data_IF_266900538646
#
_entry.id   IF_266900538646
#
_cell.length_a   1.000
_cell.length_b   1.000
_cell.length_c   1.000
_cell.angle_alpha   90.00
_cell.angle_beta   90.00
_cell.angle_gamma   90.00
#
_symmetry.space_group_name_H-M   'P 1'
#
loop_
_entity.id
_entity.type
_entity.pdbx_description
1 polymer ?
#
# COMPACT_ATOMS: atom_id res chain seq x y z
N UNK A 1 39.31 -29.52 2.97
CA UNK A 1 38.77 -29.04 1.96
C UNK A 1 37.29 -29.88 2.35
N UNK A 2 37.01 -30.60 3.22
CA UNK A 2 35.46 -31.21 3.45
C UNK A 2 34.42 -29.94 3.80
N UNK A 3 34.77 -29.38 4.63
CA UNK A 3 34.60 -28.21 5.48
C UNK A 3 34.16 -26.84 4.19
N UNK A 4 34.90 -26.81 2.69
CA UNK A 4 34.81 -25.44 1.84
C UNK A 4 33.96 -25.99 1.26
N UNK A 5 33.82 -27.40 0.56
CA UNK A 5 32.61 -27.84 -0.25
C UNK A 5 31.46 -28.02 0.28
N UNK A 6 30.95 -27.91 1.97
CA UNK A 6 29.98 -27.97 2.62
C UNK A 6 29.47 -26.91 2.24
N UNK A 7 30.26 -25.38 2.57
CA UNK A 7 30.35 -23.95 2.26
C UNK A 7 29.49 -23.59 1.03
N UNK A 8 30.49 -24.02 0.22
CA UNK A 8 30.22 -24.33 -1.45
C UNK A 8 28.77 -24.46 -1.89
N UNK A 9 28.53 -25.48 -1.25
CA UNK A 9 27.20 -26.38 -1.55
C UNK A 9 25.70 -25.50 -1.00
N UNK A 10 25.93 -25.30 0.45
CA UNK A 10 24.87 -24.69 0.90
C UNK A 10 24.78 -22.94 0.27
N UNK A 11 26.06 -22.73 -0.22
CA UNK A 11 26.04 -20.91 -0.99
C UNK A 11 24.83 -21.60 -2.40
N UNK A 12 25.29 -22.49 -2.89
CA UNK A 12 24.69 -22.98 -4.47
C UNK A 12 23.23 -22.88 -4.11
N UNK A 13 23.18 -23.76 -3.05
CA UNK A 13 21.38 -24.26 -2.71
C UNK A 13 21.10 -22.95 -2.37
N UNK A 14 21.33 -21.43 -1.86
CA UNK A 14 20.59 -20.36 -1.57
C UNK A 14 20.35 -19.97 -3.13
N UNK A 15 21.39 -20.08 -4.02
CA UNK A 15 21.54 -19.27 -4.93
C UNK A 15 20.17 -20.35 -6.08
N UNK A 16 20.08 -21.05 -5.61
CA UNK A 16 18.92 -22.18 -6.41
C UNK A 16 17.29 -21.80 -6.20
N UNK A 17 17.57 -20.70 -5.12
CA UNK A 17 16.05 -20.63 -4.21
C UNK A 17 15.87 -19.21 -4.38
N UNK A 18 16.87 -17.86 -4.86
CA UNK A 18 16.65 -16.52 -5.32
C UNK A 18 15.72 -15.98 -6.42
N UNK A 19 14.72 -15.61 -6.60
CA UNK A 19 13.72 -15.05 -7.38
C UNK A 19 13.89 -13.51 -7.90
N UNK A 20 14.18 -13.33 -9.27
CA UNK A 20 14.25 -12.04 -9.47
C UNK A 20 13.48 -11.38 -9.73
N UNK A 21 13.26 -10.25 -9.20
CA UNK A 21 12.59 -8.72 -9.48
C UNK A 21 13.15 -7.80 -10.28
N UNK A 22 12.82 -7.72 -11.49
CA UNK A 22 13.28 -6.53 -12.81
C UNK A 22 12.32 -5.49 -12.65
N UNK A 23 13.22 -4.04 -12.31
CA UNK A 23 12.51 -3.30 -12.38
C UNK A 23 13.06 -1.75 -13.56
N UNK A 24 12.01 -1.74 -14.41
CA UNK A 24 12.29 -0.54 -15.18
C UNK A 24 12.19 0.61 -14.78
N UNK A 25 13.28 1.93 -14.73
CA UNK A 25 13.18 2.93 -13.60
C UNK A 25 13.40 3.83 -14.99
N UNK A 26 12.69 5.17 -14.23
CA UNK A 26 12.36 6.45 -14.56
C UNK A 26 13.43 6.47 -15.86
N UNK A 27 15.12 6.33 -16.30
CA UNK A 27 15.71 6.17 -17.04
C UNK A 27 15.52 5.92 -18.23
N UNK A 28 14.46 4.17 -18.06
CA UNK A 28 14.65 3.48 -18.95
C UNK A 28 15.48 2.11 -18.42
N UNK A 29 16.44 2.39 -17.37
CA UNK A 29 17.21 1.48 -17.13
C UNK A 29 17.07 0.64 -16.24
N UNK A 30 16.99 -1.03 -16.99
CA UNK A 30 16.99 -2.17 -15.75
C UNK A 30 17.57 -2.28 -14.50
N UNK A 31 16.77 -2.97 -13.30
CA UNK A 31 17.28 -2.86 -12.25
C UNK A 31 16.88 -4.24 -11.56
N UNK A 32 17.94 -5.32 -11.55
CA UNK A 32 17.59 -6.33 -11.12
C UNK A 32 17.85 -6.24 -9.57
N UNK A 33 16.58 -6.45 -9.03
CA UNK A 33 16.79 -7.32 -7.32
C UNK A 33 16.69 -8.83 -6.73
N UNK A 34 17.70 -9.54 -6.22
CA UNK A 34 17.28 -10.50 -5.26
C UNK A 34 16.62 -10.80 -4.78
N UNK A 35 16.14 -11.53 -4.18
CA UNK A 35 14.81 -11.72 -3.06
C UNK A 35 14.79 -13.30 -2.84
N UNK A 36 15.05 -13.95 -1.49
CA UNK A 36 14.44 -15.19 -1.28
C UNK A 36 12.77 -15.69 -1.63
N UNK A 37 12.62 -17.38 -2.35
CA UNK A 37 11.83 -17.33 -2.80
C UNK A 37 10.01 -17.33 -1.67
N UNK A 38 10.86 -17.41 -0.38
CA UNK A 38 9.55 -17.21 0.55
C UNK A 38 9.81 -15.93 0.99
N UNK A 39 9.93 -15.11 0.13
CA UNK A 39 9.76 -13.13 0.26
C UNK A 39 8.54 -13.10 0.54
N UNK A 40 8.23 -12.55 1.83
CA UNK A 40 6.77 -12.15 1.89
C UNK A 40 6.26 -10.19 2.11
N UNK A 41 7.76 -9.67 2.26
CA UNK A 41 7.73 -8.38 1.91
C UNK A 41 8.63 -7.72 0.68
N UNK A 42 8.62 -7.27 0.06
CA UNK A 42 9.12 -5.90 -0.49
C UNK A 42 9.19 -4.84 -0.58
N UNK A 43 10.43 -4.46 0.12
CA UNK A 43 10.90 -2.93 -0.49
C UNK A 43 12.09 -2.12 -0.83
N UNK A 44 11.21 -1.28 -1.48
CA UNK A 44 12.17 -0.69 -2.69
C UNK A 44 11.91 1.15 -2.08
N UNK A 45 13.19 1.55 -2.19
CA UNK A 45 13.07 3.14 -1.83
C UNK A 45 14.06 3.90 -2.72
N UNK A 46 13.76 5.17 -3.48
CA UNK A 46 14.36 5.90 -4.54
C UNK A 46 14.62 5.43 -5.64
N UNK A 47 13.68 4.56 -6.19
CA UNK A 47 13.79 4.34 -7.24
C UNK A 47 12.38 4.72 -8.34
N UNK A 48 12.66 5.81 -9.46
CA UNK A 48 11.49 6.05 -10.26
C UNK A 48 11.20 5.02 -10.51
N UNK A 49 10.06 4.31 -10.67
CA UNK A 49 9.19 3.04 -10.91
C UNK A 49 8.60 3.28 -12.39
N UNK A 50 9.01 2.61 -13.71
CA UNK A 50 8.20 2.67 -14.68
C UNK A 50 7.39 1.42 -14.78
N UNK A 51 7.79 0.21 -14.53
CA UNK A 51 6.88 -1.18 -14.50
C UNK A 51 7.83 -2.35 -13.89
N UNK A 52 7.47 -3.17 -13.19
CA UNK A 52 7.98 -4.36 -12.74
C UNK A 52 7.82 -5.36 -12.98
N UNK A 53 8.36 -6.31 -12.98
CA UNK A 53 8.03 -8.00 -13.79
C UNK A 53 8.77 -9.09 -12.46
N UNK A 54 8.23 -9.86 -12.48
CA UNK A 54 8.46 -11.32 -11.73
C UNK A 54 7.83 -11.11 -10.38
N UNK A 55 6.86 -10.39 -10.02
CA UNK A 55 6.07 -10.26 -9.08
C UNK A 55 5.16 -11.89 -9.02
N UNK A 56 5.06 -12.40 -9.97
CA UNK A 56 4.52 -14.03 -10.01
C UNK A 56 5.47 -14.88 -9.42
N UNK A 57 7.05 -14.81 -9.31
CA UNK A 57 7.49 -16.03 -8.91
C UNK A 57 7.50 -15.41 -7.17
N UNK A 58 6.89 -15.03 -6.92
CA UNK A 58 6.94 -15.00 -4.77
C UNK A 58 5.56 -15.17 -4.79
N UNK A 59 5.46 -16.47 -3.91
CA UNK A 59 4.39 -17.24 -4.00
C UNK A 59 3.79 -16.94 -2.72
N UNK A 60 4.81 -16.49 -1.49
CA UNK A 60 4.49 -16.02 -0.30
C UNK A 60 4.31 -14.16 -0.51
N UNK A 61 4.41 -13.54 -1.59
CA UNK A 61 4.46 -11.98 -1.25
C UNK A 61 3.12 -11.36 -0.92
N UNK A 62 3.38 -11.07 0.29
CA UNK A 62 1.67 -9.87 0.78
C UNK A 62 1.75 -8.99 0.50
N UNK A 63 2.99 -8.19 0.78
CA UNK A 63 3.38 -6.59 1.15
C UNK A 63 4.66 -6.45 -0.34
N UNK A 64 4.04 -5.01 -0.72
CA UNK A 64 4.67 -4.46 -1.54
C UNK A 64 4.74 -2.51 -0.14
N UNK A 65 6.11 -2.40 -0.09
CA UNK A 65 6.46 -1.42 0.30
C UNK A 65 7.56 -0.03 -0.10
N UNK A 66 6.80 0.72 -0.95
CA UNK A 66 7.57 1.71 -1.90
C UNK A 66 7.85 3.15 -1.18
N UNK A 67 9.34 3.86 -0.99
CA UNK A 67 9.20 4.90 -0.27
C UNK A 67 10.02 5.91 -1.44
N UNK A 68 9.74 6.79 -1.49
CA UNK A 68 10.62 8.07 -2.43
C UNK A 68 10.09 7.44 -3.74
N UNK A 69 9.28 7.13 -4.45
CA UNK A 69 9.03 6.95 -5.90
C UNK A 69 8.24 7.75 -6.73
N UNK A 70 8.49 8.42 -7.61
CA UNK A 70 7.69 9.14 -8.90
C UNK A 70 6.93 7.70 -10.11
N UNK A 71 5.16 8.02 -9.54
CA UNK A 71 5.12 7.13 -10.62
C UNK A 71 4.33 7.55 -11.42
N UNK A 72 4.69 8.81 -11.82
CA UNK A 72 3.74 9.66 -12.94
C UNK A 72 3.29 9.10 -14.72
N UNK A 73 4.20 8.35 -14.80
CA UNK A 73 4.27 7.11 -15.99
C UNK A 73 4.46 5.72 -15.81
N UNK A 74 4.60 5.61 -14.61
CA UNK A 74 4.11 4.11 -13.90
C UNK A 74 2.85 3.19 -14.76
N UNK A 75 3.49 2.03 -15.12
CA UNK A 75 2.38 1.16 -15.48
C UNK A 75 2.44 -0.37 -14.52
N UNK A 76 0.91 -0.17 -13.75
CA UNK A 76 0.63 -1.11 -12.33
C UNK A 76 0.41 -1.98 -12.57
N UNK A 77 0.51 -2.74 -14.03
CA UNK A 77 -0.32 -3.68 -14.42
C UNK A 77 0.93 -5.11 -13.63
N UNK A 78 1.85 -4.65 -13.28
CA UNK A 78 2.44 -5.69 -12.07
C UNK A 78 1.99 -6.20 -10.78
N UNK A 79 1.04 -5.10 -10.52
CA UNK A 79 0.27 -5.67 -9.23
C UNK A 79 -0.64 -6.82 -9.33
N UNK A 80 -1.63 -6.74 -11.01
CA UNK A 80 -2.24 -7.80 -11.40
C UNK A 80 -1.70 -9.27 -11.40
N UNK A 81 -0.96 -9.10 -11.57
CA UNK A 81 0.04 -10.51 -11.96
C UNK A 81 0.57 -11.03 -10.65
N UNK A 82 0.76 -10.80 -9.39
CA UNK A 82 1.03 -11.17 -8.16
C UNK A 82 -0.12 -12.20 -7.29
N UNK A 83 0.46 -13.32 -7.87
CA UNK A 83 -0.98 -14.54 -7.32
C UNK A 83 -1.50 -14.03 -5.74
N UNK A 84 -0.82 -13.09 -4.57
CA UNK A 84 -0.85 -13.15 -2.99
C UNK A 84 -0.87 -11.71 -2.63
N UNK A 85 -0.65 -11.04 -3.44
CA UNK A 85 -0.25 -9.19 -3.05
C UNK A 85 -1.93 -8.96 -2.40
N UNK A 86 -1.68 -8.53 -1.01
CA UNK A 86 -2.30 -8.45 -0.15
C UNK A 86 -2.66 -6.71 -0.16
N UNK A 87 -1.19 -5.96 0.55
CA UNK A 87 -1.03 -4.96 1.04
C UNK A 87 -0.45 -4.05 -0.06
N UNK A 88 -0.27 -2.90 -0.64
CA UNK A 88 0.34 -2.39 -1.26
C UNK A 88 0.53 -0.34 -0.72
N UNK A 89 1.14 -0.64 -0.24
CA UNK A 89 1.99 0.79 0.99
C UNK A 89 2.43 1.60 0.18
N UNK A 90 2.62 2.87 -0.22
CA UNK A 90 3.59 3.98 -0.59
C UNK A 90 3.65 5.31 0.35
N UNK A 91 4.77 5.30 0.18
CA UNK A 91 5.02 7.38 0.88
C UNK A 91 5.86 7.81 0.23
N UNK A 92 5.62 8.86 0.63
CA UNK A 92 6.39 10.40 0.13
C UNK A 92 6.45 10.01 -1.78
N UNK A 93 5.40 9.94 -2.44
CA UNK A 93 4.90 9.93 -3.73
C UNK A 93 4.11 10.31 -4.60
N UNK A 94 4.22 10.47 -5.38
CA UNK A 94 2.94 11.12 -6.62
C UNK A 94 2.86 10.28 -7.41
N UNK A 95 1.23 10.34 -7.72
CA UNK A 95 0.40 9.73 -8.63
C UNK A 95 -0.23 11.21 -9.80
N UNK A 96 -0.75 9.80 -10.92
CA UNK A 96 -0.90 10.76 -12.08
C UNK A 96 -2.71 9.69 -12.03
N UNK A 97 -2.46 8.40 -11.73
CA UNK A 97 -3.42 7.60 -12.15
C UNK A 97 -3.48 6.46 -11.17
N UNK A 98 -4.85 6.30 -10.33
CA UNK A 98 -5.13 5.51 -9.62
C UNK A 98 -6.33 4.37 -10.25
N UNK A 99 -5.97 4.03 -11.25
CA UNK A 99 -6.91 2.94 -11.79
C UNK A 99 -6.46 1.54 -11.40
N UNK A 100 -5.36 1.55 -10.98
CA UNK A 100 -4.75 0.27 -10.62
C UNK A 100 -5.37 -0.35 -9.34
N UNK A 101 -6.18 0.38 -9.21
CA UNK A 101 -6.65 -0.01 -7.68
C UNK A 101 -7.99 -1.22 -7.98
N UNK A 102 -9.01 -0.73 -9.60
CA UNK A 102 -9.57 -1.17 -9.89
C UNK A 102 -9.29 -2.44 -10.42
N UNK A 103 -7.96 -2.82 -10.82
CA UNK A 103 -7.66 -3.80 -11.45
C UNK A 103 -6.41 -4.69 -10.63
N UNK A 104 -6.24 -4.42 -9.46
CA UNK A 104 -5.65 -5.22 -8.23
C UNK A 104 -6.23 -5.89 -7.48
N UNK A 105 -7.33 -6.78 -8.08
CA UNK A 105 -8.77 -7.48 -7.34
C UNK A 105 -7.63 -8.43 -6.35
N UNK A 106 -6.95 -8.20 -5.70
CA UNK A 106 -6.67 -9.30 -4.92
C UNK A 106 -5.98 -7.90 -3.49
N UNK A 107 -5.26 -6.82 -3.74
CA UNK A 107 -5.21 -6.08 -2.84
C UNK A 107 -6.41 -5.82 -1.98
N UNK A 108 -6.39 -6.00 -0.63
CA UNK A 108 -7.35 -5.75 0.93
C UNK A 108 -6.91 -4.10 1.56
N UNK A 109 -5.18 -3.59 1.43
CA UNK A 109 -4.61 -2.76 2.17
C UNK A 109 -4.34 -2.26 1.64
N UNK A 110 -4.54 -0.68 1.37
CA UNK A 110 -3.61 0.30 1.01
C UNK A 110 -3.03 1.60 1.58
N UNK A 111 -2.02 2.17 1.81
CA UNK A 111 -1.41 2.67 2.23
C UNK A 111 -0.99 3.73 1.85
N UNK A 112 -1.34 5.22 1.33
CA UNK A 112 -1.02 6.17 1.02
C UNK A 112 -0.81 7.23 1.72
N UNK A 113 0.84 7.84 2.24
CA UNK A 113 1.35 8.33 2.99
C UNK A 113 2.09 9.78 2.23
N UNK A 114 1.77 10.61 2.42
CA UNK A 114 2.54 12.36 2.12
C UNK A 114 2.58 11.67 0.45
N UNK A 115 1.17 11.25 -0.12
CA UNK A 115 0.98 11.22 -1.47
C UNK A 115 0.85 12.50 -1.91
N UNK A 116 1.07 13.24 -3.15
CA UNK A 116 0.49 14.45 -4.16
C UNK A 116 -0.45 13.50 -4.78
N UNK A 117 -2.04 13.81 -4.41
CA UNK A 117 -3.68 13.62 -4.73
C UNK A 117 -3.15 15.10 -6.10
N UNK A 118 -3.22 14.89 -7.61
CA UNK A 118 -3.01 15.55 -8.19
C UNK A 118 -4.53 15.61 -8.86
N UNK A 119 -4.83 14.31 -9.32
CA UNK A 119 -6.26 14.26 -10.08
C UNK A 119 -7.38 13.67 -8.83
N UNK A 120 -8.27 13.95 -9.50
CA UNK A 120 -9.87 13.86 -8.43
C UNK A 120 -10.29 12.86 -8.72
N UNK A 121 -9.61 11.69 -9.07
CA UNK A 121 -10.46 10.41 -9.64
C UNK A 121 -10.12 9.24 -8.68
N UNK A 122 -9.34 9.59 -7.66
CA UNK A 122 -8.80 8.96 -6.25
C UNK A 122 -9.94 8.36 -5.60
N UNK A 123 -11.18 8.84 -5.15
CA UNK A 123 -12.34 8.50 -4.34
C UNK A 123 -12.98 7.54 -5.40
N UNK A 124 -13.47 8.11 -6.85
CA UNK A 124 -14.24 7.28 -7.52
C UNK A 124 -13.41 5.65 -7.72
N UNK A 125 -12.21 5.45 -7.88
CA UNK A 125 -11.74 4.20 -8.18
C UNK A 125 -11.29 4.02 -6.48
N UNK A 126 -11.32 4.21 -5.53
CA UNK A 126 -11.54 3.48 -4.32
C UNK A 126 -13.03 3.07 -4.12
N UNK A 127 -13.91 4.14 -4.75
CA UNK A 127 -16.03 3.55 -4.77
C UNK A 127 -15.56 2.13 -5.52
N UNK A 128 -15.06 2.21 -6.70
CA UNK A 128 -14.85 0.61 -7.71
C UNK A 128 -13.95 -0.28 -7.02
N UNK A 129 -13.74 -0.39 -5.86
CA UNK A 129 -12.46 -1.32 -5.74
C UNK A 129 -12.96 -2.25 -4.81
N UNK A 130 -13.98 -3.27 -5.14
CA UNK A 130 -14.57 -4.24 -4.50
C UNK A 130 -13.93 -5.06 -3.83
N UNK A 131 -12.76 -4.66 -3.53
CA UNK A 131 -11.91 -6.04 -2.22
C UNK A 131 -11.41 -5.66 -1.15
N UNK A 132 -11.14 -3.80 -1.67
CA UNK A 132 -10.47 -2.95 -0.42
C UNK A 132 -10.99 -3.28 0.79
N UNK A 133 -10.23 -3.66 1.53
CA UNK A 133 -10.68 -3.55 3.44
C UNK A 133 -10.59 -2.74 3.91
N UNK A 134 -9.38 -2.00 3.83
CA UNK A 134 -9.07 -0.68 4.14
C UNK A 134 -8.01 0.06 3.57
N UNK A 135 -8.32 1.34 3.56
CA UNK A 135 -7.56 2.66 3.36
C UNK A 135 -7.20 3.62 3.85
N UNK A 136 -5.35 3.73 4.07
CA UNK A 136 -4.78 4.73 4.78
C UNK A 136 -4.44 5.92 3.93
N UNK A 137 -4.81 7.22 4.12
CA UNK A 137 -4.26 8.08 3.09
C UNK A 137 -3.52 9.52 4.61
N UNK A 138 -2.48 10.12 3.65
CA UNK A 138 -2.26 11.48 4.36
C UNK A 138 -2.62 12.73 3.39
N UNK A 139 -2.31 13.64 3.78
CA UNK A 139 -2.65 14.70 3.39
C UNK A 139 -3.28 15.16 2.09
N UNK A 140 -4.62 14.44 1.97
CA UNK A 140 -5.57 14.77 0.87
C UNK A 140 -5.74 16.33 0.28
N UNK A 141 -6.04 16.90 -0.62
CA UNK A 141 -5.54 17.84 -0.87
C UNK A 141 -8.13 18.59 -1.05
N UNK A 142 -8.46 18.93 -0.16
CA UNK A 142 -9.25 19.34 0.38
C UNK A 142 -10.81 19.44 -0.80
N UNK A 143 -10.37 20.33 -1.76
CA UNK A 143 -10.94 20.50 -2.72
C UNK A 143 -11.90 19.61 -3.75
N UNK A 144 -11.61 18.39 -3.20
CA UNK A 144 -11.47 17.33 -3.96
C UNK A 144 -12.51 16.08 -3.44
N UNK A 145 -13.27 16.32 -2.73
CA UNK A 145 -14.51 14.97 -2.56
C UNK A 145 -15.94 15.11 -3.16
N UNK A 146 -16.00 13.88 -3.79
CA UNK A 146 -17.05 14.00 -3.97
C UNK A 146 -18.32 13.86 -3.14
N UNK A 147 -19.31 14.67 -3.05
CA UNK A 147 -20.25 14.67 -2.43
C UNK A 147 -21.16 13.32 -2.24
N UNK A 148 -21.17 12.71 -3.67
CA UNK A 148 -21.98 11.15 -3.44
C UNK A 148 -20.12 10.24 -3.98
N UNK A 149 -19.91 10.32 -2.84
CA UNK A 149 -18.39 8.92 -2.56
C UNK A 149 -19.35 7.47 -2.50
N UNK A 150 -19.78 6.50 -3.11
CA UNK A 150 -19.63 5.52 -3.52
C UNK A 150 -18.12 4.91 -2.50
N UNK A 151 -18.95 3.47 -1.79
CA UNK A 151 -18.02 3.13 -0.80
C UNK A 151 -18.00 1.42 -0.70
N UNK A 152 -17.10 1.24 -0.87
CA UNK A 152 -16.78 -0.69 -1.54
C UNK A 152 -17.65 -1.10 0.18
N UNK A 153 -18.57 -2.15 0.05
CA UNK A 153 -18.92 -2.76 1.11
C UNK A 153 -18.10 -3.36 2.00
N UNK A 154 -17.26 -3.98 1.08
CA UNK A 154 -15.87 -4.74 1.49
C UNK A 154 -15.16 -3.64 2.61
N UNK A 155 -14.57 -2.13 2.25
CA UNK A 155 -14.59 -1.15 2.85
C UNK A 155 -14.53 -1.02 4.82
N UNK A 156 -13.85 -1.25 5.47
CA UNK A 156 -14.22 -1.79 6.72
C UNK A 156 -13.51 -0.48 8.06
N UNK A 157 -12.14 0.23 7.12
CA UNK A 157 -11.51 1.23 7.76
C UNK A 157 -11.30 2.22 6.62
N UNK A 158 -11.81 3.36 7.02
CA UNK A 158 -10.96 4.55 6.08
C UNK A 158 -10.54 5.40 7.19
N UNK A 159 -8.68 6.00 6.89
CA UNK A 159 -7.71 6.46 7.34
C UNK A 159 -7.61 7.36 6.88
N UNK A 160 -7.98 8.67 8.06
CA UNK A 160 -7.33 9.91 7.18
C UNK A 160 -6.42 10.73 8.43
N UNK A 161 -5.02 11.31 8.15
CA UNK A 161 -4.55 12.15 9.25
C UNK A 161 -4.88 13.73 9.20
N UNK A 162 -5.34 14.16 7.89
CA UNK A 162 -5.76 15.47 7.50
C UNK A 162 -7.05 15.70 8.61
N UNK A 163 -6.63 16.84 9.38
CA UNK A 163 -7.74 17.32 10.30
C UNK A 163 -9.19 17.73 9.67
N UNK A 164 -8.81 19.34 8.62
CA UNK A 164 -9.41 19.82 7.62
C UNK A 164 -10.02 18.87 6.66
N UNK A 165 -9.91 17.66 6.47
CA UNK A 165 -10.44 16.73 5.66
C UNK A 165 -11.21 16.32 5.94
N UNK A 166 -10.98 16.07 7.45
CA UNK A 166 -11.80 15.25 7.97
C UNK A 166 -13.60 15.95 8.50
N UNK A 167 -12.51 16.91 9.26
CA UNK A 167 -13.84 17.85 8.93
C UNK A 167 -14.81 18.35 7.62
N UNK A 168 -14.27 18.31 6.46
CA UNK A 168 -15.07 18.26 5.36
C UNK A 168 -15.76 17.17 5.12
N UNK A 169 -15.61 15.81 5.38
CA UNK A 169 -16.46 14.69 5.29
C UNK A 169 -17.20 14.54 5.83
N UNK A 170 -17.35 15.11 7.61
CA UNK A 170 -18.37 15.17 8.51
C UNK A 170 -19.52 16.11 7.65
N UNK A 171 -19.02 17.09 7.35
CA UNK A 171 -19.80 18.41 6.69
C UNK A 171 -20.81 17.97 5.58
N UNK A 172 -20.05 17.32 4.43
CA UNK A 172 -20.11 17.10 3.19
C UNK A 172 -20.54 15.97 2.62
N UNK A 173 -20.28 14.65 3.44
CA UNK A 173 -20.07 13.14 2.74
C UNK A 173 -21.64 12.90 3.68
N UNK A 174 -22.63 12.62 2.92
CA UNK A 174 -23.90 11.78 2.73
C UNK A 174 -23.74 10.54 3.30
N UNK A 175 -22.81 9.72 3.20
CA UNK A 175 -22.60 8.38 3.85
C UNK A 175 -22.35 8.35 5.19
N UNK A 176 -23.29 7.28 5.17
CA UNK A 176 -23.49 7.29 6.84
C UNK A 176 -22.05 6.15 7.35
N UNK A 177 -21.78 5.56 6.32
CA UNK A 177 -20.06 4.39 6.95
C UNK A 177 -19.22 5.99 6.97
N UNK A 178 -19.08 6.63 6.18
CA UNK A 178 -17.99 7.74 6.59
C UNK A 178 -18.50 8.58 7.57
N UNK A 179 -19.71 8.98 8.04
CA UNK A 179 -20.05 9.69 9.56
C UNK A 179 -19.46 8.98 10.55
N UNK A 180 -19.95 7.10 10.14
CA UNK A 180 -19.97 6.89 11.21
C UNK A 180 -18.52 6.21 11.79
N UNK A 181 -17.36 5.87 10.88
CA UNK A 181 -15.98 5.81 11.00
C UNK A 181 -14.97 6.62 11.06
N UNK A 182 -15.56 8.14 10.53
CA UNK A 182 -14.30 9.29 11.08
C UNK A 182 -14.29 9.50 12.15
N UNK A 183 -15.04 9.07 13.06
CA UNK A 183 -15.16 9.43 14.65
C UNK A 183 -13.69 8.90 15.34
N UNK A 184 -12.92 8.09 14.52
CA UNK A 184 -11.75 7.09 14.92
C UNK A 184 -10.38 7.75 14.60
N UNK A 185 -10.47 9.28 14.82
CA UNK A 185 -9.00 9.82 14.39
C UNK A 185 -8.42 11.25 15.07
N UNK A 186 -7.97 11.12 16.28
CA UNK A 186 -7.42 11.94 16.80
C UNK A 186 -5.88 10.79 17.84
N UNK A 187 -4.83 10.87 17.20
CA UNK A 187 -3.67 11.07 17.84
C UNK A 187 -2.79 11.67 16.87
N UNK A 188 -2.01 12.48 17.32
CA UNK A 188 -0.71 13.04 17.09
C UNK A 188 0.60 12.05 16.78
N UNK A 189 0.24 11.02 17.71
CA UNK A 189 1.11 9.98 18.25
C UNK A 189 1.39 9.06 16.92
N UNK A 190 0.53 8.96 15.54
CA UNK A 190 0.69 8.05 14.75
C UNK A 190 1.99 8.48 13.93
N UNK A 191 2.47 10.01 13.39
CA UNK A 191 3.43 10.06 13.09
C UNK A 191 4.26 10.19 13.55
N UNK A 192 4.39 9.94 14.97
CA UNK A 192 5.55 9.31 15.66
C UNK A 192 6.08 8.16 15.50
N UNK A 193 5.10 7.20 15.44
CA UNK A 193 4.92 5.76 14.75
C UNK A 193 5.92 5.27 13.89
N UNK A 194 5.58 6.22 12.22
CA UNK A 194 6.27 5.76 11.30
C UNK A 194 7.49 6.62 11.30
N UNK A 195 7.89 7.05 12.16
CA UNK A 195 8.99 7.40 12.36
C UNK A 195 10.30 6.49 12.87
N UNK A 196 9.69 5.80 13.67
CA UNK A 196 10.36 4.93 14.56
C UNK A 196 10.29 3.61 14.20
N UNK A 197 9.25 2.87 13.16
CA UNK A 197 9.29 1.34 13.16
C UNK A 197 9.20 0.68 12.11
N UNK A 198 9.33 1.65 10.58
CA UNK A 198 9.77 0.64 9.55
C UNK A 198 8.76 -0.16 9.20
N UNK A 199 7.88 -0.64 9.36
CA UNK A 199 7.14 -1.56 8.54
C UNK A 199 5.56 -1.48 9.10
N UNK A 200 4.24 -1.67 8.03
CA UNK A 200 2.65 -1.51 8.43
C UNK A 200 2.48 -2.37 8.92
N UNK A 201 2.90 -3.98 9.30
CA UNK A 201 3.16 -5.25 10.34
C UNK A 201 2.47 -4.45 11.60
N UNK A 202 3.65 -3.13 11.93
CA UNK A 202 3.53 -3.11 13.66
C UNK A 202 2.47 -2.11 13.59
N UNK A 203 1.59 -1.26 12.18
CA UNK A 203 0.73 -0.65 12.83
C UNK A 203 -1.03 -1.47 12.78
N UNK A 204 -0.53 -2.45 11.94
CA UNK A 204 -1.72 -3.30 12.41
C UNK A 204 -2.08 -4.20 13.42
N UNK A 205 -0.78 -4.38 14.23
CA UNK A 205 0.02 -5.05 15.43
C UNK A 205 -0.12 -4.12 16.48
N UNK A 206 -0.29 -2.57 16.61
CA UNK A 206 -0.56 -1.46 17.47
C UNK A 206 -1.10 -1.95 18.21
N UNK A 207 -1.14 -1.87 19.19
CA UNK A 207 -1.90 -1.49 20.61
C UNK A 207 -3.10 -0.95 20.44
N UNK A 208 -3.05 0.16 19.49
CA UNK A 208 -4.31 1.10 19.04
C UNK A 208 -4.78 0.51 18.01
N UNK A 209 -4.34 0.06 17.06
CA UNK A 209 -5.35 -0.82 16.06
C UNK A 209 -6.22 -1.79 16.38
N UNK A 210 -5.14 -2.86 17.61
CA UNK A 210 -6.07 -4.17 18.26
C UNK A 210 -6.92 -3.42 19.28
N UNK A 211 -7.32 -2.50 19.61
CA UNK A 211 -8.34 -1.85 20.42
C UNK A 211 -9.18 -1.30 19.68
N UNK A 212 -9.02 -0.57 18.84
CA UNK A 212 -9.83 -0.62 17.70
C UNK A 212 -10.88 -1.93 17.15
N UNK A 213 -9.66 -2.64 16.86
CA UNK A 213 -9.83 -4.03 16.46
C UNK A 213 -11.14 -5.02 17.44
N UNK A 214 -11.24 -4.63 18.33
CA UNK A 214 -12.19 -5.50 19.87
C UNK A 214 -13.27 -4.54 20.13
N UNK A 215 -13.55 -3.04 19.61
CA UNK A 215 -15.04 -2.53 19.86
C UNK A 215 -15.94 -3.24 18.52
N UNK A 216 -17.24 -3.29 19.56
CA UNK A 216 -17.96 -3.61 18.65
C UNK A 216 -18.75 -2.71 17.56
N UNK A 217 -18.62 -3.41 16.60
CA UNK A 217 -19.49 -2.27 15.46
C UNK A 217 -20.94 -3.00 15.66
N UNK A 218 -21.13 -1.37 15.98
CA UNK A 218 -22.66 -1.03 15.61
C UNK A 218 -23.08 -0.77 14.39
N UNK A 219 -24.29 -2.00 14.22
CA UNK A 219 -24.49 -1.92 12.62
C UNK A 219 -25.69 -0.79 12.78
#
# INVERSE_FOLDING_TARGET
MKKYLIFIFIALCQLLVAENLVIIDGNGKERILEFEQDTSIIKINGIEIITMQGLENFPNLKVIDIVHSNFYKTDFSFLENSPTLETFNVSFASFLDYSFLVKAEKLKYICLVEVSIKKNNLFQYIGECLNLETFICDEIVVDVFPNDLEIPITLKNFISYNVEFNELIKENCTSEFLNLNTKYYFTSDINFYFKLNGSVNNILESIEVRKLRQLPFKK
#
